data_IF_087778393442
#
_entry.id   IF_087778393442
#
_cell.length_a   1.000
_cell.length_b   1.000
_cell.length_c   1.000
_cell.angle_alpha   90.00
_cell.angle_beta   90.00
_cell.angle_gamma   90.00
#
_symmetry.space_group_name_H-M   'P 1'
#
loop_
_entity.id
_entity.type
_entity.pdbx_description
1 polymer ?
#
# COMPACT_ATOMS: atom_id res chain seq x y z
N UNK A 1 -5.80 13.76 0.04
CA UNK A 1 -7.34 14.12 -0.75
C UNK A 1 -7.58 13.20 -1.68
N UNK A 2 -7.32 12.26 -2.47
CA UNK A 2 -7.92 11.40 -3.49
C UNK A 2 -8.52 9.96 -2.78
N UNK A 3 -7.50 9.54 -1.62
CA UNK A 3 -7.54 8.85 -0.30
C UNK A 3 -7.92 9.17 0.58
N UNK A 4 -8.44 10.03 0.88
CA UNK A 4 -9.46 10.82 1.85
C UNK A 4 -8.29 11.02 3.20
N UNK A 5 -7.08 11.36 2.97
CA UNK A 5 -5.90 11.67 3.40
C UNK A 5 -6.13 13.17 3.81
N UNK A 6 -5.90 13.97 4.77
CA UNK A 6 -5.56 15.43 4.41
C UNK A 6 -4.29 15.65 3.83
N UNK A 7 -4.37 16.84 3.69
CA UNK A 7 -2.87 17.20 2.71
C UNK A 7 -1.92 17.74 4.07
N UNK A 8 -0.77 17.24 3.77
CA UNK A 8 -0.01 18.19 4.52
C UNK A 8 0.83 19.39 4.56
N UNK A 9 0.57 20.34 5.41
CA UNK A 9 0.48 22.11 5.43
C UNK A 9 2.46 22.00 5.52
N UNK A 10 3.36 21.64 5.55
CA UNK A 10 4.33 21.68 5.81
C UNK A 10 5.35 20.62 5.39
N UNK A 11 6.21 21.01 4.97
CA UNK A 11 7.39 19.86 4.68
C UNK A 11 7.83 18.85 6.21
N UNK A 12 7.72 19.86 7.23
CA UNK A 12 8.15 19.47 8.43
C UNK A 12 7.44 18.27 9.26
N UNK A 13 5.98 18.36 8.75
CA UNK A 13 4.75 17.64 8.44
C UNK A 13 5.10 16.08 7.87
N UNK A 14 5.28 16.21 6.72
CA UNK A 14 5.44 15.53 5.60
C UNK A 14 6.91 14.34 6.41
N UNK A 15 8.26 15.04 6.76
CA UNK A 15 9.34 14.20 7.07
C UNK A 15 9.49 13.49 8.30
N UNK A 16 8.26 14.95 9.27
CA UNK A 16 8.66 14.78 10.27
C UNK A 16 10.15 15.21 11.32
N UNK A 17 10.59 15.59 10.49
CA UNK A 17 12.18 16.24 10.53
C UNK A 17 12.98 17.76 10.13
N UNK A 18 13.64 18.23 10.44
CA UNK A 18 13.92 19.26 9.76
C UNK A 18 15.42 19.49 8.86
N UNK A 19 16.02 18.26 8.66
CA UNK A 19 17.08 18.78 8.16
C UNK A 19 16.66 18.22 6.54
N UNK A 20 15.84 17.09 5.93
CA UNK A 20 14.93 16.80 4.75
C UNK A 20 14.31 17.81 4.43
N UNK A 21 13.43 18.33 5.39
CA UNK A 21 12.11 19.23 5.70
C UNK A 21 13.18 20.59 4.37
N UNK A 22 13.91 21.34 5.12
CA UNK A 22 14.39 22.46 4.48
C UNK A 22 15.07 21.71 3.24
N UNK A 23 15.75 21.36 2.80
CA UNK A 23 16.22 20.80 1.52
C UNK A 23 14.61 20.49 0.38
N UNK A 24 14.20 19.61 1.15
CA UNK A 24 12.59 19.41 0.19
C UNK A 24 12.12 21.12 0.03
N UNK A 25 11.64 21.63 0.92
CA UNK A 25 11.32 23.34 0.60
C UNK A 25 12.28 24.07 -0.26
N UNK A 26 13.62 24.26 -0.30
CA UNK A 26 14.51 24.54 -1.35
C UNK A 26 14.16 24.26 -2.55
N UNK A 27 14.05 23.00 -2.92
CA UNK A 27 13.88 22.40 -4.13
C UNK A 27 12.67 22.94 -4.76
N UNK A 28 11.15 22.26 -3.92
CA UNK A 28 10.00 22.29 -4.23
C UNK A 28 9.30 23.64 -4.10
N UNK A 29 9.61 24.52 -2.81
CA UNK A 29 9.44 25.67 -2.31
C UNK A 29 7.44 25.74 -2.30
N UNK A 30 6.96 24.53 -2.55
CA UNK A 30 5.62 24.32 -1.94
C UNK A 30 5.61 23.14 -1.50
N UNK A 31 4.70 22.85 -0.64
CA UNK A 31 4.00 21.94 0.04
C UNK A 31 2.99 20.72 -1.24
N UNK A 32 2.60 21.58 -1.77
CA UNK A 32 1.51 21.37 -2.52
C UNK A 32 1.96 20.95 -3.91
N UNK A 33 3.09 21.03 -4.03
CA UNK A 33 4.18 20.73 -5.27
C UNK A 33 4.94 19.37 -5.36
N UNK A 34 4.86 19.05 -3.75
CA UNK A 34 5.82 17.83 -3.92
C UNK A 34 5.04 16.62 -4.49
N UNK A 35 5.69 16.03 -5.37
CA UNK A 35 5.46 14.71 -6.36
C UNK A 35 5.57 13.12 -5.34
N UNK A 36 4.09 12.81 -5.95
CA UNK A 36 3.74 11.19 -5.15
C UNK A 36 5.09 10.74 -4.51
N UNK A 37 6.02 9.95 -5.46
CA UNK A 37 6.55 8.63 -5.24
C UNK A 37 7.71 9.30 -4.87
N UNK A 38 8.41 10.25 -4.41
CA UNK A 38 9.02 10.91 -3.52
C UNK A 38 8.45 11.28 -2.22
N UNK A 39 7.32 12.05 -2.35
CA UNK A 39 6.90 12.21 -0.81
C UNK A 39 6.67 10.74 -0.36
N UNK A 40 5.75 9.63 -0.89
CA UNK A 40 5.99 8.24 -0.51
C UNK A 40 7.22 7.42 0.63
N UNK A 41 9.00 7.94 0.35
CA UNK A 41 9.62 7.33 0.37
C UNK A 41 10.60 8.47 1.92
N UNK A 42 10.03 9.60 1.81
CA UNK A 42 10.23 10.55 2.66
C UNK A 42 9.46 11.40 3.86
N UNK A 43 8.08 10.32 3.33
CA UNK A 43 6.99 10.54 4.24
C UNK A 43 7.23 9.88 5.88
N UNK A 44 7.48 10.33 7.11
CA UNK A 44 7.16 9.85 8.28
C UNK A 44 6.81 8.34 8.90
N UNK A 45 7.75 7.55 8.56
CA UNK A 45 7.05 6.49 9.07
C UNK A 45 6.20 6.63 10.23
N UNK A 46 5.03 5.07 10.57
CA UNK A 46 4.19 5.30 11.60
C UNK A 46 5.45 4.28 12.53
N UNK A 47 5.16 5.00 14.20
CA UNK A 47 5.28 3.54 14.95
C UNK A 47 6.17 2.30 14.84
N UNK A 48 7.47 2.16 14.85
CA UNK A 48 8.47 1.06 14.54
C UNK A 48 7.98 0.33 12.87
N UNK A 49 7.12 1.11 12.06
CA UNK A 49 6.87 0.62 10.93
C UNK A 49 7.89 1.14 9.59
N UNK A 50 7.96 0.09 8.95
CA UNK A 50 8.93 0.46 7.34
C UNK A 50 8.31 1.27 6.80
N UNK A 51 7.00 1.88 6.67
CA UNK A 51 6.56 3.12 6.06
C UNK A 51 5.43 3.71 6.95
N UNK A 52 4.86 5.34 5.98
CA UNK A 52 4.42 5.89 6.56
C UNK A 52 3.11 5.83 6.31
N UNK A 53 2.04 6.63 6.51
CA UNK A 53 0.45 6.25 6.36
C UNK A 53 0.02 6.51 5.06
N UNK A 54 0.49 7.54 4.12
CA UNK A 54 0.25 7.47 2.73
C UNK A 54 0.54 6.06 1.94
N UNK A 55 1.48 5.66 2.28
CA UNK A 55 1.84 4.16 1.26
C UNK A 55 0.99 2.99 1.75
N UNK A 56 0.57 3.07 2.96
CA UNK A 56 -0.56 2.26 3.69
C UNK A 56 -1.96 2.37 3.06
N UNK A 57 -2.39 3.54 3.08
CA UNK A 57 -3.53 4.30 2.52
C UNK A 57 -4.29 4.11 1.33
N UNK A 58 -3.01 4.76 0.64
CA UNK A 58 -2.87 4.33 -1.00
C UNK A 58 -2.44 3.04 -1.10
N UNK A 59 -1.39 2.22 -0.82
CA UNK A 59 -1.33 0.54 -1.59
C UNK A 59 -2.30 -0.23 -0.77
N UNK A 60 -2.86 -0.06 -0.23
CA UNK A 60 -3.89 -1.42 0.54
C UNK A 60 -5.25 -1.32 -0.46
N UNK A 61 -5.54 -0.50 -0.36
CA UNK A 61 -6.98 -0.63 -1.97
C UNK A 61 -6.60 -1.27 -3.16
N UNK A 62 -5.39 -0.97 -3.76
CA UNK A 62 -4.80 -1.56 -5.04
C UNK A 62 -4.45 -2.68 -4.62
N UNK A 63 -3.44 -3.21 -3.51
CA UNK A 63 -3.52 -4.46 -3.55
C UNK A 63 -4.32 -5.82 -3.34
N UNK A 64 -5.21 -4.87 -2.42
CA UNK A 64 -7.04 -5.97 -1.80
C UNK A 64 -7.78 -5.64 -3.28
N UNK A 65 -7.35 -5.22 -4.52
CA UNK A 65 -8.47 -5.35 -5.49
C UNK A 65 -7.69 -5.84 -6.34
N UNK A 66 -6.71 -5.55 -6.83
CA UNK A 66 -5.85 -6.96 -7.12
C UNK A 66 -5.63 -8.25 -6.90
N UNK A 67 -5.52 -8.66 -5.57
CA UNK A 67 -5.84 -9.99 -5.09
C UNK A 67 -7.21 -10.49 -5.04
N UNK A 68 -8.29 -9.90 -4.46
CA UNK A 68 -9.59 -10.64 -4.80
C UNK A 68 -10.58 -10.16 -6.15
N UNK A 69 -9.79 -8.99 -6.66
CA UNK A 69 -10.57 -8.86 -8.16
C UNK A 69 -9.83 -10.64 -8.97
N UNK A 70 -9.19 -10.90 -8.63
CA UNK A 70 -9.09 -12.34 -9.57
C UNK A 70 -9.87 -13.10 -9.66
N UNK A 71 -10.33 -13.67 -11.25
CA UNK A 71 -11.72 -14.52 -11.53
C UNK A 71 -11.09 -15.94 -10.60
N UNK A 72 -10.55 -16.30 -10.01
CA UNK A 72 -10.65 -17.52 -8.97
C UNK A 72 -11.58 -17.02 -7.80
N UNK A 73 -11.38 -16.14 -7.28
CA UNK A 73 -12.26 -15.70 -6.41
C UNK A 73 -13.74 -15.17 -6.66
N UNK A 74 -13.98 -15.69 -7.32
CA UNK A 74 -15.60 -15.56 -8.23
C UNK A 74 -16.33 -16.71 -7.84
N UNK A 75 -17.73 -16.01 -7.54
CA UNK A 75 -18.29 -17.51 -7.25
C UNK A 75 -18.67 -18.69 -8.21
N UNK A 76 -18.39 -18.47 -9.12
CA UNK A 76 -18.46 -19.22 -10.26
C UNK A 76 -17.23 -20.23 -10.62
N UNK A 77 -15.97 -19.72 -9.83
CA UNK A 77 -15.01 -20.33 -10.39
C UNK A 77 -14.19 -21.13 -8.68
N UNK A 78 -14.84 -20.22 -7.53
CA UNK A 78 -13.90 -20.89 -6.42
C UNK A 78 -15.12 -22.01 -6.15
N UNK A 79 -14.78 -22.91 -6.57
CA UNK A 79 -15.65 -24.54 -6.21
C UNK A 79 -14.38 -25.09 -6.41
N UNK A 80 -14.48 -26.63 -5.62
CA UNK A 80 -13.53 -27.96 -5.99
C UNK A 80 -13.49 -28.05 -7.49
N UNK A 81 -14.02 -28.08 -8.19
CA UNK A 81 -14.27 -28.83 -9.31
C UNK A 81 -13.35 -27.69 -10.71
N UNK A 82 -13.21 -26.80 -10.24
CA UNK A 82 -12.30 -25.66 -10.67
C UNK A 82 -10.91 -26.04 -10.54
N UNK A 83 -10.54 -26.80 -9.48
CA UNK A 83 -8.98 -27.14 -8.99
C UNK A 83 -9.17 -28.35 -8.67
N UNK A 84 -9.65 -29.37 -10.05
CA UNK A 84 -9.48 -30.27 -9.93
C UNK A 84 -9.65 -31.78 -8.40
N UNK A 85 -10.97 -31.20 -8.40
CA UNK A 85 -11.63 -31.91 -7.11
C UNK A 85 -10.88 -31.03 -5.27
N UNK A 86 -11.90 -32.01 -4.36
CA UNK A 86 -11.69 -31.73 -3.12
C UNK A 86 -9.85 -31.22 -2.89
N UNK A 87 -8.92 -32.14 -3.17
CA UNK A 87 -7.58 -32.49 -3.26
C UNK A 87 -6.66 -30.99 -3.38
N UNK A 88 -7.02 -31.01 -4.64
CA UNK A 88 -6.48 -29.42 -5.54
C UNK A 88 -6.99 -28.28 -4.47
N UNK A 89 -8.21 -28.41 -4.48
CA UNK A 89 -9.06 -27.13 -3.62
C UNK A 89 -8.28 -26.82 -1.95
N UNK A 90 -8.04 -28.34 -1.38
CA UNK A 90 -7.21 -28.55 0.06
C UNK A 90 -6.05 -27.43 -0.39
N UNK A 91 -5.25 -28.09 -0.78
CA UNK A 91 -4.33 -27.37 -1.45
C UNK A 91 -3.94 -25.89 -1.31
N UNK A 92 -4.80 -25.32 -1.97
CA UNK A 92 -5.27 -23.97 -2.14
C UNK A 92 -5.51 -23.35 -0.90
N UNK A 93 -6.49 -23.85 0.07
CA UNK A 93 -7.01 -23.50 1.29
C UNK A 93 -6.18 -23.32 2.33
N UNK A 94 -4.68 -24.55 2.17
CA UNK A 94 -3.95 -25.17 3.40
C UNK A 94 -2.07 -24.41 2.87
N UNK A 95 -2.45 -23.68 1.71
CA UNK A 95 -1.08 -23.51 1.57
C UNK A 95 -0.15 -22.06 2.47
N UNK A 96 0.37 -22.14 2.52
CA UNK A 96 1.98 -21.43 3.06
C UNK A 96 3.22 -21.42 2.71
N UNK A 97 3.72 -20.31 3.24
CA UNK A 97 4.96 -20.03 2.45
C UNK A 97 5.72 -20.87 2.97
N UNK A 98 5.96 -21.70 4.10
CA UNK A 98 6.63 -22.98 4.50
C UNK A 98 6.62 -24.30 4.42
N UNK A 99 4.90 -24.46 3.21
CA UNK A 99 5.18 -25.65 2.84
C UNK A 99 5.54 -25.52 0.96
N UNK A 100 5.75 -24.23 0.46
CA UNK A 100 5.79 -24.21 -1.39
C UNK A 100 7.17 -24.50 -1.18
#
# INVERSE_FOLDING_TARGET
KRFMLKPYESFEELTGEKEMSAELEALYGDIDAVELYPALLVEKPRPDAIFGETMVEVGAPFSLKGLMGNVICSPAYWKPSTFGGEVGFQIINTASIQSL
#
